data_IF_091378768842
#
_entry.id   IF_091378768842
#
_cell.length_a   1.000
_cell.length_b   1.000
_cell.length_c   1.000
_cell.angle_alpha   90.00
_cell.angle_beta   90.00
_cell.angle_gamma   90.00
#
_symmetry.space_group_name_H-M   'P 1'
#
loop_
_entity.id
_entity.type
_entity.pdbx_description
1 polymer ?
#
# COMPACT_ATOMS: atom_id res chain seq x y z
N UNK A 1 8.83 -4.63 -10.33
CA UNK A 1 8.07 -5.17 -9.04
C UNK A 1 8.59 -4.34 -7.91
N UNK A 2 7.92 -4.01 -6.94
CA UNK A 2 7.92 -3.09 -5.94
C UNK A 2 7.41 -4.09 -4.50
N UNK A 3 8.18 -3.43 -3.32
CA UNK A 3 7.78 -4.20 -1.63
C UNK A 3 7.06 -2.85 -1.02
N UNK A 4 5.98 -3.31 -0.70
CA UNK A 4 5.61 -2.36 -0.05
C UNK A 4 4.94 -2.88 1.66
N UNK A 5 6.23 -2.21 2.80
CA UNK A 5 5.59 -3.27 4.35
C UNK A 5 6.00 -1.65 5.13
N UNK A 6 5.01 -1.64 6.00
CA UNK A 6 4.57 -0.81 6.58
C UNK A 6 6.03 -0.58 8.16
N UNK A 7 6.17 -1.69 7.98
CA UNK A 7 7.27 -2.26 8.85
C UNK A 7 8.88 -1.84 8.96
N UNK A 8 9.20 -2.10 7.59
CA UNK A 8 10.37 -1.77 6.88
C UNK A 8 11.11 -0.48 7.30
N UNK A 9 12.80 -0.81 7.91
CA UNK A 9 13.47 -0.08 8.14
C UNK A 9 14.80 0.18 7.77
N UNK A 10 14.67 -0.37 6.17
CA UNK A 10 15.97 -0.13 5.13
C UNK A 10 15.70 1.23 4.51
N UNK A 11 16.40 1.07 3.38
CA UNK A 11 16.47 2.07 2.12
C UNK A 11 15.17 2.28 1.75
N UNK A 12 13.81 2.38 2.30
CA UNK A 12 12.81 2.73 1.45
C UNK A 12 12.45 3.44 0.31
N UNK A 13 13.02 2.12 -0.62
CA UNK A 13 12.85 2.19 -1.68
C UNK A 13 12.11 1.47 -2.72
N UNK A 14 11.71 0.19 -2.45
CA UNK A 14 10.60 -0.50 -2.68
C UNK A 14 11.47 -1.76 -3.62
N UNK A 15 12.89 -2.26 -3.37
CA UNK A 15 13.69 -2.66 -3.87
C UNK A 15 13.65 -4.35 -3.63
N UNK A 16 13.35 -4.83 -2.09
CA UNK A 16 13.42 -5.59 -1.06
C UNK A 16 12.73 -5.37 -0.48
N UNK A 17 12.35 -6.37 0.29
CA UNK A 17 11.10 -6.96 1.69
C UNK A 17 12.18 -5.46 2.96
N UNK A 18 13.30 -5.93 3.04
CA UNK A 18 14.20 -4.80 3.99
C UNK A 18 13.62 -3.19 3.46
N UNK A 19 14.28 -3.27 2.28
CA UNK A 19 13.91 -2.31 1.74
C UNK A 19 12.38 -1.61 0.94
N UNK A 20 11.81 -1.71 1.42
CA UNK A 20 9.93 -1.64 1.33
C UNK A 20 9.73 -0.88 1.68
N UNK A 21 8.97 0.26 0.36
CA UNK A 21 8.68 1.50 0.83
C UNK A 21 7.30 1.46 2.17
N UNK A 22 7.47 2.35 3.26
CA UNK A 22 6.46 2.35 4.12
C UNK A 22 5.34 2.87 3.42
N UNK A 23 5.05 2.98 2.77
CA UNK A 23 3.59 3.23 2.54
C UNK A 23 3.10 3.01 0.99
N UNK A 24 1.92 3.08 0.73
CA UNK A 24 2.03 2.10 -0.43
C UNK A 24 1.70 3.52 -2.17
N UNK A 25 1.79 4.64 -1.51
CA UNK A 25 1.93 5.77 -3.05
C UNK A 25 3.11 5.96 -3.39
N UNK A 26 4.61 5.97 -2.57
CA UNK A 26 5.44 5.79 -3.58
C UNK A 26 5.63 4.83 -4.08
N UNK A 27 5.26 3.25 -4.18
CA UNK A 27 4.92 2.51 -5.39
C UNK A 27 4.10 2.59 -6.57
N UNK A 28 3.12 2.73 -5.89
CA UNK A 28 2.44 3.25 -6.92
C UNK A 28 2.75 4.65 -7.92
N UNK A 29 3.46 5.42 -7.41
CA UNK A 29 4.33 6.38 -8.02
C UNK A 29 5.33 5.61 -8.95
N UNK A 30 6.46 4.52 -8.60
CA UNK A 30 7.53 4.01 -9.36
C UNK A 30 6.89 2.75 -10.70
N UNK A 31 5.70 2.25 -10.10
CA UNK A 31 5.52 1.15 -10.88
C UNK A 31 5.20 1.96 -12.78
N UNK A 32 5.15 0.51 -13.78
CA UNK A 32 5.35 0.99 -14.93
C UNK A 32 4.11 -0.40 -15.89
N UNK A 33 3.17 -0.27 -16.51
CA UNK A 33 2.10 -1.07 -16.94
C UNK A 33 3.63 -2.47 -16.98
N UNK A 34 3.13 -3.62 -16.42
CA UNK A 34 3.38 -5.18 -16.73
C UNK A 34 4.04 -5.29 -14.87
N UNK A 35 4.55 -4.24 -14.25
CA UNK A 35 4.83 -4.52 -12.72
C UNK A 35 3.63 -4.75 -11.72
N UNK A 36 4.44 -5.51 -10.87
CA UNK A 36 3.67 -5.96 -9.57
C UNK A 36 3.61 -5.16 -8.42
N UNK A 37 3.32 -5.16 -7.41
CA UNK A 37 3.26 -4.53 -6.09
C UNK A 37 3.31 -5.60 -5.36
N UNK A 38 4.04 -5.98 -4.42
CA UNK A 38 3.50 -6.62 -2.93
C UNK A 38 3.68 -6.08 -1.73
N UNK A 39 2.22 -5.83 -0.86
CA UNK A 39 2.19 -5.55 0.07
C UNK A 39 2.23 -6.39 1.46
N UNK A 40 2.60 -6.42 2.46
CA UNK A 40 2.97 -6.85 3.42
C UNK A 40 1.40 -6.64 4.29
N UNK A 41 1.02 -7.22 4.97
CA UNK A 41 0.11 -6.59 6.26
C UNK A 41 0.20 -5.36 6.69
N UNK A 42 -0.91 -5.11 6.98
CA UNK A 42 -1.26 -4.21 7.70
C UNK A 42 -1.84 -3.18 7.50
N UNK A 43 -2.61 -1.85 7.50
CA UNK A 43 -3.41 -0.63 7.20
C UNK A 43 -2.50 0.44 6.28
N UNK A 44 -2.76 0.66 5.17
CA UNK A 44 -2.17 1.42 4.71
C UNK A 44 -3.46 2.41 4.18
N UNK A 45 -2.91 4.40 4.17
CA UNK A 45 -4.18 5.20 3.87
C UNK A 45 -2.95 5.87 2.81
N UNK A 46 -4.45 6.46 1.67
CA UNK A 46 -3.38 7.18 0.93
C UNK A 46 -2.82 9.03 1.28
N UNK A 47 -2.22 9.26 0.38
CA UNK A 47 -1.41 10.38 0.65
C UNK A 47 -1.52 11.32 -0.37
N UNK A 48 -1.94 10.96 -1.52
CA UNK A 48 -1.61 11.61 -2.52
C UNK A 48 -3.28 12.16 -2.68
N UNK A 49 -3.41 13.78 -3.21
CA UNK A 49 -5.14 14.70 -3.72
C UNK A 49 -4.89 13.78 -5.04
N UNK A 50 -6.39 14.07 -5.23
CA UNK A 50 -6.74 13.45 -6.69
C UNK A 50 -8.20 14.52 -6.81
N UNK A 51 -8.79 15.35 -7.67
CA UNK A 51 -9.69 15.74 -8.03
C UNK A 51 -10.53 16.91 -6.99
N UNK A 52 -9.04 17.52 -6.94
CA UNK A 52 -9.66 18.40 -5.31
C UNK A 52 -8.05 18.63 -4.69
N UNK A 53 -8.41 19.29 -3.39
CA UNK A 53 -7.65 20.08 -1.93
C UNK A 53 -8.15 19.45 -0.94
N UNK A 54 -6.83 18.91 -0.22
CA UNK A 54 -7.37 18.89 0.98
C UNK A 54 -7.37 16.93 1.48
N UNK A 55 -6.93 16.67 2.55
CA UNK A 55 -6.93 15.38 2.77
C UNK A 55 -8.04 14.54 2.56
N UNK A 56 -9.21 14.77 2.21
CA UNK A 56 -10.17 14.04 2.00
C UNK A 56 -10.36 13.59 0.44
N UNK A 57 -9.32 14.57 -0.60
CA UNK A 57 -9.28 13.95 -2.05
C UNK A 57 -8.07 13.26 -1.93
N UNK A 58 -7.59 12.81 -1.14
CA UNK A 58 -6.63 11.53 -1.10
C UNK A 58 -7.15 10.06 -1.23
N UNK A 59 -6.50 9.73 -2.41
CA UNK A 59 -7.41 8.06 -2.89
C UNK A 59 -5.63 7.42 -3.42
N UNK A 60 -5.46 6.34 -3.71
CA UNK A 60 -4.83 5.63 -4.42
C UNK A 60 -5.56 5.40 -5.83
N UNK A 61 -4.64 5.06 -6.90
CA UNK A 61 -4.55 5.46 -8.67
C UNK A 61 -4.02 4.17 -9.11
N UNK A 62 -4.35 3.16 -9.33
CA UNK A 62 -3.76 1.93 -9.64
C UNK A 62 -4.09 2.18 -11.24
N UNK A 63 -2.60 1.81 -11.58
CA UNK A 63 -2.28 1.89 -13.28
C UNK A 63 -2.55 1.31 -13.87
N UNK A 64 -3.32 1.14 -14.72
CA UNK A 64 -3.71 0.34 -15.99
C UNK A 64 -2.29 -0.55 -16.51
N UNK A 65 -2.67 -2.00 -16.30
CA UNK A 65 -1.56 -3.01 -16.14
C UNK A 65 -0.74 -3.34 -14.98
N UNK A 66 -0.83 -2.13 -14.21
CA UNK A 66 -0.21 -3.06 -12.79
C UNK A 66 -1.00 -3.93 -11.67
N UNK A 67 -0.22 -5.17 -11.57
CA UNK A 67 -1.09 -5.83 -10.68
C UNK A 67 -0.90 -5.40 -8.89
N UNK A 68 -1.74 -5.24 -8.07
CA UNK A 68 -1.45 -5.75 -6.42
C UNK A 68 -1.81 -6.49 -5.22
N UNK A 69 -1.15 -6.80 -5.15
CA UNK A 69 -1.37 -8.17 -4.17
C UNK A 69 -0.88 -7.61 -2.81
N UNK A 70 -1.78 -7.69 -2.15
CA UNK A 70 -1.58 -7.71 -0.04
C UNK A 70 -1.64 -9.26 -0.17
N UNK A 71 -1.31 -9.90 1.48
CA UNK A 71 -1.33 -10.78 2.37
C UNK A 71 0.42 -11.77 2.03
N UNK A 72 0.91 -10.62 2.43
CA UNK A 72 2.56 -11.24 3.36
C UNK A 72 2.75 -10.84 4.46
N UNK A 73 3.44 -11.78 5.10
CA UNK A 73 4.06 -11.12 5.99
C UNK A 73 5.87 -11.08 6.08
N UNK A 74 6.68 -10.44 5.85
CA UNK A 74 8.08 -10.63 6.14
C UNK A 74 8.55 -11.17 7.40
N UNK A 75 7.39 -10.66 8.36
CA UNK A 75 8.16 -10.69 9.84
C UNK A 75 8.31 -12.40 10.51
N UNK A 76 7.57 -13.15 9.41
CA UNK A 76 7.52 -14.31 9.84
C UNK A 76 8.12 -15.48 8.60
N UNK A 77 8.42 -14.47 7.59
CA UNK A 77 9.22 -15.48 6.90
C UNK A 77 8.03 -15.44 5.50
N UNK A 78 7.39 -14.88 5.23
CA UNK A 78 6.37 -15.63 4.18
C UNK A 78 6.52 -13.77 3.28
N UNK A 79 7.67 -14.38 2.30
CA UNK A 79 8.73 -13.74 1.33
C UNK A 79 8.27 -14.06 -0.35
N UNK A 80 7.75 -14.65 -0.66
CA UNK A 80 7.75 -15.45 -1.96
C UNK A 80 5.96 -15.51 -2.00
N UNK A 81 5.82 -15.79 -3.36
CA UNK A 81 4.59 -15.66 -4.14
C UNK A 81 3.72 -16.90 -3.27
N UNK A 82 4.30 -17.85 -3.11
CA UNK A 82 3.45 -19.54 -2.79
C UNK A 82 3.26 -19.28 -0.63
N UNK A 83 4.05 -18.58 -0.35
CA UNK A 83 4.03 -17.65 1.28
C UNK A 83 2.70 -17.19 1.36
N UNK A 84 2.28 -16.47 0.40
CA UNK A 84 0.95 -15.54 0.63
C UNK A 84 -0.08 -15.98 1.28
N UNK A 85 -0.78 -15.43 2.05
CA UNK A 85 -1.79 -15.72 2.72
C UNK A 85 -2.58 -14.48 3.19
N UNK A 86 -3.57 -13.94 2.44
CA UNK A 86 -4.40 -13.13 2.41
C UNK A 86 -5.63 -13.18 3.57
N UNK A 87 -5.73 -14.26 4.27
CA UNK A 87 -6.48 -14.66 5.20
C UNK A 87 -5.96 -14.11 6.86
N UNK A 88 -4.78 -14.56 6.84
CA UNK A 88 -3.84 -14.58 7.67
C UNK A 88 -3.22 -13.47 7.88
N UNK A 89 -2.51 -12.71 7.06
CA UNK A 89 -1.73 -11.29 6.85
C UNK A 89 -2.70 -10.52 5.84
N UNK A 90 -3.36 -9.67 6.40
CA UNK A 90 -4.63 -8.92 5.64
C UNK A 90 -3.84 -7.78 5.45
N UNK A 91 -4.05 -7.46 3.84
CA UNK A 91 -3.47 -6.12 3.91
C UNK A 91 -4.97 -5.25 3.37
N UNK A 92 -4.95 -4.29 4.28
CA UNK A 92 -6.30 -2.86 3.99
C UNK A 92 -5.66 -2.18 3.87
N UNK A 93 -6.32 -1.41 2.60
CA UNK A 93 -6.44 -0.26 1.98
C UNK A 93 -7.50 0.68 2.73
N UNK A 94 -7.29 1.52 3.18
CA UNK A 94 -8.10 2.81 4.32
C UNK A 94 -8.24 4.11 3.77
N UNK A 95 -9.20 4.34 3.61
CA UNK A 95 -9.77 5.94 3.86
C UNK A 95 -9.95 6.53 4.55
N UNK A 96 -9.91 6.03 6.06
CA UNK A 96 -10.53 6.39 7.30
C UNK A 96 -8.88 7.20 7.65
N UNK A 97 -9.32 8.44 7.11
CA UNK A 97 -7.37 9.65 7.61
C UNK A 97 -7.85 10.27 8.46
N UNK A 98 -7.09 10.96 9.07
CA UNK A 98 -7.16 11.77 10.40
C UNK A 98 -7.65 11.05 11.40
N UNK A 99 -8.85 10.95 12.16
CA UNK A 99 -9.18 10.25 13.26
C UNK A 99 -10.20 9.20 13.31
N UNK A 100 -9.42 7.84 13.76
CA UNK A 100 -9.98 6.95 13.47
C UNK A 100 -11.38 6.72 13.83
N UNK A 101 -12.19 6.23 12.93
CA UNK A 101 -14.05 6.09 13.39
C UNK A 101 -14.47 6.95 12.66
N UNK A 102 -14.03 8.37 12.20
CA UNK A 102 -14.67 9.75 12.35
C UNK A 102 -15.13 9.83 10.78
N UNK A 103 -16.13 9.57 10.26
CA UNK A 103 -16.60 9.79 8.71
C UNK A 103 -16.41 11.09 8.39
N UNK A 104 -16.35 12.14 8.99
CA UNK A 104 -16.42 13.41 8.71
C UNK A 104 -14.88 14.37 8.21
N UNK A 105 -13.88 13.64 8.35
CA UNK A 105 -11.93 13.66 7.95
C UNK A 105 -11.99 12.22 7.12
N UNK A 106 -13.05 11.24 6.82
CA UNK A 106 -12.23 10.32 5.84
C UNK A 106 -12.48 11.17 4.29
N UNK A 107 -11.28 10.37 3.54
CA UNK A 107 -11.27 10.20 2.44
C UNK A 107 -12.62 9.88 1.45
N UNK A 108 -13.00 10.88 0.70
CA UNK A 108 -14.23 10.29 -0.11
C UNK A 108 -14.19 9.74 -1.17
N UNK A 109 -12.67 8.64 -1.59
CA UNK A 109 -12.55 7.40 -2.37
C UNK A 109 -10.79 6.65 -1.73
N UNK A 110 -11.49 5.59 -1.89
CA UNK A 110 -10.14 4.78 -1.73
C UNK A 110 -9.18 4.75 -2.82
N UNK A 111 -10.38 4.49 -4.09
CA UNK A 111 -9.22 3.87 -5.66
C UNK A 111 -10.34 4.89 -6.50
#
# INVERSE_FOLDING_TARGET
MYYVDADATGANNGSTWPNAFTTLQPALDAVLSGDQIWVAEGTYKPTAEHGGTGARYSSFQLKNGVALYGGFDPSVGDIAWQDRDWEANPTILSGDIGTAGNASDNSYHVF
#
